data_IF_487256999279
#
_entry.id   IF_487256999279
#
_cell.length_a   1.000
_cell.length_b   1.000
_cell.length_c   1.000
_cell.angle_alpha   90.00
_cell.angle_beta   90.00
_cell.angle_gamma   90.00
#
_symmetry.space_group_name_H-M   'P 1'
#
loop_
_entity.id
_entity.type
_entity.pdbx_description
1 polymer ?
#
# COMPACT_ATOMS: atom_id res chain seq x y z
N UNK A 1 -12.82 0.20 14.24
CA UNK A 1 -11.92 -0.15 13.19
C UNK A 1 -13.22 0.22 11.82
N UNK A 2 -12.42 0.21 10.87
CA UNK A 2 -12.89 0.44 9.50
C UNK A 2 -12.60 -0.06 8.38
N UNK A 3 -13.61 -0.75 7.63
CA UNK A 3 -13.05 -1.02 6.34
C UNK A 3 -12.50 0.02 5.53
N UNK A 4 -11.28 -0.24 4.70
CA UNK A 4 -10.02 0.69 3.90
C UNK A 4 -10.31 0.30 2.60
N UNK A 5 -9.73 1.71 1.65
CA UNK A 5 -9.38 1.35 0.62
C UNK A 5 -8.06 1.24 0.01
N UNK A 6 -7.17 0.10 0.63
CA UNK A 6 -5.53 0.29 0.44
C UNK A 6 -5.03 1.24 -0.95
N UNK A 7 -5.88 0.75 -1.45
CA UNK A 7 -5.16 1.51 -3.19
C UNK A 7 -4.93 3.03 -3.45
N UNK A 8 -5.76 3.50 -2.24
CA UNK A 8 -6.11 4.89 -2.23
C UNK A 8 -5.08 5.63 -0.53
N UNK A 9 -4.02 4.77 -0.46
CA UNK A 9 -3.66 4.74 0.90
C UNK A 9 -2.72 6.42 0.78
N UNK A 10 -2.19 6.21 -0.83
CA UNK A 10 -1.52 7.46 -1.49
C UNK A 10 -2.04 8.83 -1.52
N UNK A 11 -3.16 8.59 -1.53
CA UNK A 11 -4.42 10.27 -2.06
C UNK A 11 -4.60 10.57 -0.51
N UNK A 12 -4.59 9.98 0.40
CA UNK A 12 -5.01 10.25 1.88
C UNK A 12 -2.83 10.91 2.43
N UNK A 13 -1.67 10.03 2.15
CA UNK A 13 -1.26 11.18 2.52
C UNK A 13 -0.35 12.25 1.09
N UNK A 14 -0.91 12.42 0.29
CA UNK A 14 -1.35 13.69 -0.52
C UNK A 14 -2.02 14.88 -0.49
N UNK A 15 -2.83 14.47 0.49
CA UNK A 15 -4.27 15.23 0.55
C UNK A 15 -5.23 15.30 -0.22
N UNK A 16 -5.06 14.82 -1.27
CA UNK A 16 -5.76 14.56 -1.97
C UNK A 16 -7.72 14.08 -1.90
N UNK A 17 -7.56 13.06 -0.92
CA UNK A 17 -8.45 12.26 -0.05
C UNK A 17 -8.55 12.47 1.31
N UNK A 18 -9.21 13.06 1.65
CA UNK A 18 -9.37 12.27 3.18
C UNK A 18 -9.47 11.10 4.24
N UNK A 19 -9.16 10.88 5.42
CA UNK A 19 -9.82 9.34 5.55
C UNK A 19 -10.63 8.70 5.64
N UNK A 20 -11.76 9.61 6.21
CA UNK A 20 -13.16 8.78 6.17
C UNK A 20 -14.30 8.96 4.50
N UNK A 21 -13.20 9.43 3.42
CA UNK A 21 -13.71 9.02 2.15
C UNK A 21 -12.85 7.62 1.56
N UNK A 22 -11.90 6.94 2.27
CA UNK A 22 -11.31 5.91 2.03
C UNK A 22 -11.39 4.84 2.79
N UNK A 23 -12.51 5.42 4.06
CA UNK A 23 -12.84 4.19 5.38
C UNK A 23 -14.13 4.23 5.48
N UNK A 24 -14.73 2.90 5.71
CA UNK A 24 -16.15 2.62 5.99
C UNK A 24 -16.01 2.19 7.59
N UNK A 25 -17.10 2.39 8.31
CA UNK A 25 -17.24 1.86 9.73
C UNK A 25 -17.49 0.36 9.08
N UNK A 26 -17.07 -0.73 10.31
CA UNK A 26 -17.15 -2.22 9.89
C UNK A 26 -18.46 -2.61 10.04
N UNK A 27 -18.79 -1.94 11.26
CA UNK A 27 -20.06 -2.40 11.84
C UNK A 27 -21.39 -2.16 10.96
N UNK A 28 -21.27 -0.86 10.74
CA UNK A 28 -22.06 -0.46 9.48
C UNK A 28 -22.73 -1.32 8.24
N UNK A 29 -21.34 -2.47 7.92
CA UNK A 29 -21.55 -3.95 6.96
C UNK A 29 -22.60 -4.78 7.42
N UNK A 30 -22.40 -5.01 8.62
CA UNK A 30 -23.34 -6.28 9.35
C UNK A 30 -23.97 -5.86 10.07
N UNK A 31 -24.84 -4.18 9.99
CA UNK A 31 -26.04 -3.96 10.84
C UNK A 31 -27.29 -4.85 10.61
N UNK A 32 -27.27 -5.52 9.30
CA UNK A 32 -28.60 -5.87 8.68
C UNK A 32 -28.22 -7.66 9.23
N UNK A 33 -27.16 -8.38 9.55
CA UNK A 33 -26.91 -9.58 9.97
C UNK A 33 -26.83 -9.80 10.99
N UNK A 34 -27.92 -10.57 11.96
CA UNK A 34 -27.82 -11.22 13.57
C UNK A 34 -27.38 -12.11 13.52
N UNK A 35 -26.50 -12.90 12.60
CA UNK A 35 -25.28 -13.76 12.87
C UNK A 35 -23.64 -13.57 13.05
N UNK A 36 -23.93 -12.74 12.84
CA UNK A 36 -22.14 -11.58 13.05
C UNK A 36 -21.92 -10.65 13.73
N UNK A 37 -20.79 -10.76 14.66
CA UNK A 37 -20.40 -10.11 15.80
C UNK A 37 -19.22 -9.82 15.48
N UNK A 38 -18.86 -8.56 15.55
CA UNK A 38 -17.76 -7.64 15.58
C UNK A 38 -16.54 -7.80 16.80
N UNK A 39 -15.53 -8.31 17.10
CA UNK A 39 -14.93 -8.14 18.16
C UNK A 39 -13.58 -7.30 18.03
N UNK A 40 -13.80 -6.50 18.62
CA UNK A 40 -12.26 -5.07 18.07
C UNK A 40 -11.51 -5.28 19.79
N UNK A 41 -10.78 -6.71 18.86
CA UNK A 41 -9.56 -6.92 19.97
C UNK A 41 -8.18 -6.95 18.78
N UNK A 42 -7.25 -7.38 19.20
CA UNK A 42 -6.54 -7.41 18.59
C UNK A 42 -5.41 -9.41 18.53
N UNK A 43 -5.67 -9.64 17.64
CA UNK A 43 -5.36 -11.36 17.76
C UNK A 43 -3.72 -11.09 18.40
N UNK A 44 -2.98 -12.23 18.80
CA UNK A 44 -2.05 -11.85 20.07
C UNK A 44 -1.25 -13.54 19.58
N UNK A 45 -2.06 -14.69 18.98
CA UNK A 45 -1.63 -15.59 19.06
C UNK A 45 -2.60 -16.64 18.67
N UNK A 46 -2.28 -18.16 18.26
CA UNK A 46 -2.67 -19.13 17.94
C UNK A 46 -2.32 -20.15 18.77
N UNK A 47 -3.75 -21.06 18.87
CA UNK A 47 -3.40 -22.43 19.95
C UNK A 47 -4.52 -23.66 18.88
N UNK A 48 -3.96 -23.77 18.37
CA UNK A 48 -4.42 -24.66 17.10
C UNK A 48 -4.56 -26.25 17.96
N UNK A 49 -3.87 -26.57 18.68
CA UNK A 49 -4.86 -27.50 19.88
C UNK A 49 -5.89 -27.72 20.32
N UNK A 50 -6.32 -26.78 21.08
CA UNK A 50 -7.46 -26.36 21.82
C UNK A 50 -8.74 -25.66 20.95
N UNK A 51 -8.03 -25.41 19.52
CA UNK A 51 -9.06 -24.21 18.72
C UNK A 51 -9.34 -22.75 19.59
N UNK A 52 -8.51 -22.06 20.18
CA UNK A 52 -8.32 -20.72 20.74
C UNK A 52 -7.83 -19.77 19.59
N UNK A 53 -8.40 -18.13 19.58
CA UNK A 53 -7.29 -17.39 19.04
C UNK A 53 -7.13 -16.51 20.29
N UNK A 54 -6.16 -16.50 20.62
CA UNK A 54 -5.90 -15.57 21.42
C UNK A 54 -5.69 -13.76 21.00
N UNK A 55 -6.06 -13.24 22.19
CA UNK A 55 -6.74 -11.83 21.95
C UNK A 55 -6.00 -10.90 23.07
N UNK A 56 -6.31 -9.49 22.74
CA UNK A 56 -5.71 -8.35 23.57
C UNK A 56 -7.24 -8.39 24.78
N UNK A 57 -8.00 -9.13 24.41
CA UNK A 57 -9.39 -8.93 25.01
C UNK A 57 -9.72 -10.41 25.54
N UNK A 58 -9.31 -11.43 25.53
CA UNK A 58 -9.82 -12.86 26.30
C UNK A 58 -9.66 -13.34 24.79
N UNK A 59 -10.19 -14.67 24.97
CA UNK A 59 -9.83 -16.35 24.39
C UNK A 59 -10.80 -15.99 23.33
N UNK A 60 -11.05 -16.27 22.09
CA UNK A 60 -12.08 -16.87 21.61
C UNK A 60 -12.18 -18.84 20.57
N UNK A 61 -12.81 -19.41 21.33
CA UNK A 61 -12.73 -20.48 20.33
C UNK A 61 -13.61 -20.39 19.17
N UNK A 62 -13.18 -21.37 17.95
CA UNK A 62 -13.42 -21.91 16.85
C UNK A 62 -14.12 -22.86 16.58
N UNK A 63 -14.67 -23.47 15.81
CA UNK A 63 -14.71 -24.35 15.05
C UNK A 63 -13.78 -24.54 13.64
N UNK A 64 -14.10 -23.65 12.91
CA UNK A 64 -13.52 -23.51 11.94
C UNK A 64 -12.81 -21.77 11.62
N UNK A 65 -11.22 -21.17 11.40
CA UNK A 65 -10.86 -20.66 11.55
C UNK A 65 -10.25 -19.59 9.93
N UNK A 66 -10.45 -18.32 9.84
CA UNK A 66 -10.20 -17.70 8.59
C UNK A 66 -8.98 -16.79 8.82
N UNK A 67 -7.66 -16.75 8.54
CA UNK A 67 -6.66 -16.18 8.81
C UNK A 67 -6.75 -14.95 7.68
N UNK A 68 -6.86 -13.63 8.05
CA UNK A 68 -7.19 -12.83 6.88
C UNK A 68 -6.54 -11.25 7.70
N UNK A 69 -4.92 -11.79 8.18
CA UNK A 69 -4.27 -10.70 9.08
C UNK A 69 -3.47 -9.15 8.03
N UNK A 70 -3.61 -10.31 6.86
CA UNK A 70 -2.97 -9.56 6.07
C UNK A 70 -1.32 -9.29 6.04
N UNK A 71 -0.53 -7.98 5.05
CA UNK A 71 0.49 -7.52 5.30
C UNK A 71 1.10 -6.79 6.55
N UNK A 72 2.22 -6.66 6.86
CA UNK A 72 2.98 -5.54 7.12
C UNK A 72 4.05 -4.92 6.64
N UNK A 73 4.04 -3.74 6.78
CA UNK A 73 5.84 -3.03 6.22
C UNK A 73 6.76 -4.17 6.19
N UNK A 74 7.79 -4.47 5.55
CA UNK A 74 9.08 -4.99 5.31
C UNK A 74 10.23 -4.07 5.37
N UNK A 75 11.02 -4.07 6.51
CA UNK A 75 12.12 -2.95 6.62
C UNK A 75 13.59 -4.14 5.60
N UNK A 76 13.90 -5.66 5.50
CA UNK A 76 14.52 -6.06 5.62
C UNK A 76 15.96 -6.11 6.64
N UNK A 77 15.08 -6.28 7.68
CA UNK A 77 16.14 -5.99 8.97
C UNK A 77 16.87 -4.44 9.38
N UNK A 78 16.11 -3.52 8.74
CA UNK A 78 16.94 -2.61 8.92
C UNK A 78 16.65 -1.82 9.77
N UNK A 79 16.78 -1.86 11.54
CA UNK A 79 16.02 -1.15 12.48
C UNK A 79 16.21 0.64 12.49
N UNK A 80 17.13 1.11 11.67
CA UNK A 80 17.25 2.90 12.08
C UNK A 80 16.55 3.08 10.52
N UNK A 81 15.91 2.44 9.15
CA UNK A 81 15.17 2.81 8.43
C UNK A 81 13.89 2.70 9.24
N UNK A 82 13.38 1.18 9.88
CA UNK A 82 12.06 1.39 10.55
C UNK A 82 11.39 2.00 11.61
N UNK A 83 12.83 2.88 12.09
CA UNK A 83 12.18 3.75 13.65
C UNK A 83 12.42 5.29 12.41
N UNK A 84 12.95 5.62 11.22
CA UNK A 84 12.79 7.05 11.68
C UNK A 84 12.21 7.06 9.45
N UNK A 85 11.90 6.21 8.77
CA UNK A 85 10.72 6.41 7.80
C UNK A 85 9.58 6.51 7.99
N UNK A 86 9.03 6.45 6.98
CA UNK A 86 7.68 6.64 6.65
C UNK A 86 6.92 5.37 6.14
N UNK A 87 6.33 4.87 6.50
CA UNK A 87 5.65 3.47 5.88
C UNK A 87 4.57 3.63 5.13
N UNK A 88 3.58 2.83 4.35
CA UNK A 88 2.65 3.22 3.17
C UNK A 88 1.34 2.24 3.37
N UNK A 89 1.42 1.37 4.44
CA UNK A 89 0.51 0.32 4.62
C UNK A 89 -0.62 -0.02 5.32
N UNK A 90 -0.86 1.48 6.11
CA UNK A 90 -2.01 1.72 6.98
C UNK A 90 -2.04 2.94 7.13
N UNK A 91 -3.66 3.47 7.38
CA UNK A 91 -4.42 4.37 6.93
C UNK A 91 -3.59 5.71 8.06
N UNK A 92 -3.26 4.98 9.30
CA UNK A 92 -2.81 5.92 10.32
C UNK A 92 -1.46 6.42 9.51
N UNK A 93 -0.66 5.71 8.54
CA UNK A 93 0.66 5.65 8.48
C UNK A 93 0.57 6.92 7.50
N UNK A 94 -0.74 6.65 6.20
CA UNK A 94 -1.08 7.65 5.20
C UNK A 94 -1.14 8.95 5.82
N UNK A 95 -2.24 9.42 7.38
CA UNK A 95 -2.36 10.21 7.89
C UNK A 95 -0.97 10.87 8.54
N UNK A 96 0.13 10.42 9.47
CA UNK A 96 0.98 10.72 9.56
C UNK A 96 2.07 11.72 8.42
N UNK A 97 2.31 10.68 7.26
CA UNK A 97 3.32 10.89 6.39
C UNK A 97 2.56 12.67 5.93
N UNK A 98 1.11 12.56 5.53
CA UNK A 98 0.89 13.79 5.01
C UNK A 98 0.89 14.80 6.08
N UNK A 99 1.15 14.86 7.31
CA UNK A 99 1.04 15.53 8.41
C UNK A 99 2.33 16.26 8.45
N UNK A 100 3.61 15.26 8.43
CA UNK A 100 5.18 15.16 8.42
C UNK A 100 5.31 16.06 6.99
N UNK A 101 4.47 15.98 5.98
CA UNK A 101 4.99 16.58 4.28
C UNK A 101 4.19 18.11 4.82
N UNK A 102 3.35 18.08 5.11
CA UNK A 102 2.89 19.85 5.56
C UNK A 102 3.98 20.61 6.23
N UNK A 103 4.02 19.84 7.90
CA UNK A 103 4.88 20.22 8.60
C UNK A 103 6.33 20.93 7.95
N UNK A 104 6.95 19.84 7.39
CA UNK A 104 8.34 19.80 7.20
C UNK A 104 8.46 20.96 5.85
N UNK A 105 7.71 21.19 4.87
CA UNK A 105 7.31 22.59 3.81
C UNK A 105 7.00 23.92 5.15
N UNK A 106 6.24 23.93 6.14
CA UNK A 106 6.16 25.06 6.99
C UNK A 106 7.54 25.14 7.24
N UNK A 107 8.06 24.28 7.84
CA UNK A 107 9.48 24.19 8.83
C UNK A 107 10.37 24.92 8.03
N UNK A 108 10.47 24.51 6.47
CA UNK A 108 11.49 24.93 5.45
C UNK A 108 11.20 26.46 4.94
N UNK A 109 9.69 26.59 5.03
CA UNK A 109 9.22 28.31 5.01
C UNK A 109 10.01 29.16 6.23
N UNK A 110 10.48 28.84 6.97
CA UNK A 110 10.78 29.59 8.45
C UNK A 110 12.55 29.76 8.28
N UNK A 111 13.35 28.82 7.92
CA UNK A 111 14.78 28.63 7.54
C UNK A 111 15.09 29.50 6.83
N UNK A 112 15.64 30.37 6.84
CA UNK A 112 16.87 31.48 6.48
C UNK A 112 18.09 30.96 6.39
N UNK A 113 18.34 30.92 7.32
CA UNK A 113 19.90 30.90 7.07
C UNK A 113 20.56 29.61 6.99
N UNK A 114 20.62 28.72 7.32
CA UNK A 114 20.66 27.33 7.12
C UNK A 114 20.52 26.60 5.73
N UNK A 115 21.10 26.83 5.01
CA UNK A 115 20.72 26.26 3.36
C UNK A 115 20.76 24.79 3.42
N UNK A 116 21.43 24.13 4.27
CA UNK A 116 21.68 22.54 3.89
C UNK A 116 20.83 21.98 4.93
N UNK A 117 20.08 22.56 6.19
CA UNK A 117 18.75 21.91 6.59
C UNK A 117 17.33 22.03 5.10
N UNK A 118 17.09 23.84 4.94
CA UNK A 118 16.58 23.62 4.22
C UNK A 118 16.47 22.71 3.40
N UNK A 119 17.70 22.81 2.45
CA UNK A 119 17.84 21.69 1.45
C UNK A 119 16.67 20.35 1.71
N UNK A 120 17.72 20.01 2.64
CA UNK A 120 17.28 18.59 3.52
C UNK A 120 16.10 18.24 3.81
N UNK A 121 14.88 19.41 4.44
CA UNK A 121 13.29 19.45 4.60
C UNK A 121 12.90 19.57 2.91
N UNK A 122 13.32 19.65 1.69
CA UNK A 122 12.97 20.14 0.66
C UNK A 122 13.34 18.82 -0.31
N UNK A 123 14.02 18.01 0.32
CA UNK A 123 14.39 16.33 -0.12
C UNK A 123 13.52 15.04 0.39
N UNK A 124 12.80 14.95 -0.99
CA UNK A 124 11.96 13.73 -0.15
C UNK A 124 12.62 12.24 -1.29
N UNK A 125 12.49 11.08 -0.47
CA UNK A 125 13.17 10.25 -1.28
C UNK A 125 12.12 9.56 -0.23
N UNK A 126 11.90 8.30 -1.78
CA UNK A 126 10.44 7.41 -2.04
C UNK A 126 10.94 5.97 -2.51
N UNK A 127 11.36 5.18 -1.57
CA UNK A 127 11.81 3.85 -1.68
C UNK A 127 10.94 2.77 -2.19
N UNK A 128 11.25 2.44 -3.43
CA UNK A 128 10.16 1.35 -3.82
C UNK A 128 9.55 1.36 -4.90
N UNK A 129 9.79 0.57 -6.12
CA UNK A 129 9.59 0.81 -7.43
C UNK A 129 8.11 0.51 -7.37
N UNK A 130 7.89 -0.11 -7.04
CA UNK A 130 5.93 -1.04 -6.87
C UNK A 130 4.98 0.28 -7.15
N UNK A 131 3.94 -0.55 -7.65
CA UNK A 131 2.99 0.35 -7.46
C UNK A 131 2.60 1.73 -6.28
N UNK A 132 3.27 1.09 -5.46
CA UNK A 132 2.63 2.34 -4.28
C UNK A 132 3.73 3.22 -4.08
N UNK A 133 4.81 3.09 -4.75
CA UNK A 133 6.19 4.12 -4.97
C UNK A 133 5.89 5.16 -5.73
N UNK A 134 5.33 4.29 -7.23
CA UNK A 134 5.02 5.15 -8.29
C UNK A 134 3.69 5.92 -8.11
N UNK A 135 3.01 5.82 -7.65
CA UNK A 135 1.65 6.57 -7.39
C UNK A 135 1.97 7.47 -6.58
N UNK A 136 3.00 7.14 -5.16
CA UNK A 136 3.46 7.82 -4.35
C UNK A 136 4.49 9.34 -4.65
N UNK A 137 5.50 8.88 -5.81
CA UNK A 137 6.30 9.72 -6.52
C UNK A 137 5.27 10.37 -7.40
N UNK A 138 4.32 10.25 -8.15
CA UNK A 138 3.73 11.08 -8.84
C UNK A 138 2.87 11.94 -8.28
N UNK A 139 1.78 11.83 -7.15
CA UNK A 139 1.28 12.05 -6.45
C UNK A 139 2.03 13.12 -5.22
N UNK A 140 3.03 13.03 -4.92
CA UNK A 140 3.98 14.08 -4.29
C UNK A 140 4.34 14.89 -5.28
N UNK A 141 4.92 15.00 -6.22
CA UNK A 141 5.30 16.05 -7.20
C UNK A 141 4.06 16.60 -7.69
N UNK A 142 2.99 16.34 -7.73
CA UNK A 142 1.99 17.36 -8.34
C UNK A 142 1.19 17.86 -6.83
N UNK A 143 0.99 17.78 -5.43
CA UNK A 143 1.35 18.43 -4.59
C UNK A 143 2.64 19.50 -4.27
N UNK A 144 3.79 19.00 -4.63
CA UNK A 144 4.93 19.93 -4.26
C UNK A 144 4.71 21.42 -5.29
N UNK A 145 4.37 20.66 -6.87
CA UNK A 145 4.49 22.05 -7.98
C UNK A 145 3.77 22.61 -8.77
N UNK A 146 2.03 21.83 -8.30
CA UNK A 146 0.80 21.74 -8.70
C UNK A 146 -0.07 22.81 -7.73
N UNK A 147 0.13 22.56 -6.14
CA UNK A 147 -0.33 22.94 -4.64
C UNK A 147 0.13 23.82 -3.99
N UNK A 148 1.62 23.27 -3.37
CA UNK A 148 2.28 23.99 -2.35
C UNK A 148 3.12 25.06 -2.90
N UNK A 149 3.58 25.39 -4.23
CA UNK A 149 3.57 26.22 -4.90
C UNK A 149 3.08 27.86 -4.86
N UNK A 150 1.74 27.21 -4.71
CA UNK A 150 0.71 28.46 -4.23
C UNK A 150 0.91 29.04 -3.26
N UNK A 151 0.94 27.88 -1.98
CA UNK A 151 0.96 28.43 -0.67
C UNK A 151 1.93 28.60 0.12
N UNK A 152 3.40 28.68 -0.49
CA UNK A 152 4.75 28.79 0.33
C UNK A 152 4.96 29.84 -0.79
N UNK A 153 4.89 30.87 -1.05
CA UNK A 153 5.50 32.21 -2.02
C UNK A 153 7.28 32.62 -1.80
N UNK A 154 7.09 32.24 -0.52
CA UNK A 154 8.81 32.33 -0.25
C UNK A 154 9.53 31.37 -0.43
N UNK A 155 9.10 30.17 -0.75
CA UNK A 155 9.95 29.02 -1.42
C UNK A 155 10.29 28.50 -2.58
N UNK A 156 11.39 28.64 -3.26
CA UNK A 156 11.27 28.32 -5.04
C UNK A 156 11.20 26.88 -4.98
N UNK A 157 10.31 26.28 -5.15
CA UNK A 157 10.01 24.88 -5.69
C UNK A 157 10.88 24.04 -6.56
N UNK A 158 11.39 24.78 -7.22
CA UNK A 158 12.83 24.19 -8.22
C UNK A 158 14.04 23.61 -7.42
N UNK A 159 13.93 23.91 -6.18
CA UNK A 159 14.89 23.18 -4.99
C UNK A 159 14.20 22.11 -4.53
N UNK A 160 13.24 21.97 -4.32
CA UNK A 160 12.99 20.16 -3.87
C UNK A 160 12.83 19.24 -5.40
N UNK A 161 13.53 18.10 -3.95
CA UNK A 161 13.92 17.11 -4.68
C UNK A 161 13.53 15.98 -4.29
N UNK A 162 13.09 15.51 -5.31
CA UNK A 162 12.14 14.47 -5.43
C UNK A 162 12.79 12.75 -6.30
N UNK A 163 13.11 12.26 -4.95
CA UNK A 163 13.88 10.79 -6.06
C UNK A 163 12.66 9.63 -5.65
N UNK A 164 13.05 8.75 -7.07
CA UNK A 164 11.78 7.29 -6.02
C UNK A 164 13.37 6.51 -6.64
N UNK A 165 13.54 5.72 -5.18
CA UNK A 165 14.45 4.28 -5.58
C UNK A 165 13.80 3.12 -5.46
N UNK A 166 14.82 2.63 -6.54
CA UNK A 166 14.41 0.90 -6.84
C UNK A 166 15.58 0.34 -6.70
N UNK A 167 15.83 -1.01 -5.75
CA UNK A 167 16.67 -1.79 -6.06
C UNK A 167 17.12 -2.77 -7.19
N UNK A 168 16.23 -3.16 -8.38
CA UNK A 168 15.89 -3.30 -9.34
C UNK A 168 16.49 -2.47 -10.75
N UNK A 169 16.76 -2.93 -11.83
CA UNK A 169 16.44 -2.87 -13.48
C UNK A 169 15.41 -1.90 -13.48
N UNK A 170 14.17 -1.76 -12.27
CA UNK A 170 13.14 -1.59 -13.34
C UNK A 170 11.80 -1.19 -12.58
N UNK A 171 10.71 -0.31 -12.79
CA UNK A 171 9.72 0.09 -12.03
C UNK A 171 8.38 -0.93 -12.07
N UNK A 172 7.67 -1.11 -11.56
CA UNK A 172 7.07 -1.88 -11.94
C UNK A 172 6.69 -3.43 -12.55
N UNK A 173 7.52 -4.17 -11.91
CA UNK A 173 8.26 -5.54 -12.51
C UNK A 173 7.17 -6.07 -13.38
N UNK A 174 5.95 -6.17 -12.89
CA UNK A 174 4.32 -6.97 -12.92
C UNK A 174 4.33 -6.37 -14.84
N UNK A 175 4.21 -4.86 -15.09
CA UNK A 175 4.08 -4.06 -16.27
C UNK A 175 5.11 -4.78 -17.44
N UNK A 176 4.55 -4.53 -18.59
CA UNK A 176 5.48 -4.83 -19.80
C UNK A 176 6.24 -3.62 -20.02
N UNK A 177 7.42 -4.06 -20.88
CA UNK A 177 8.24 -2.63 -20.77
C UNK A 177 8.17 -2.15 -21.43
N UNK A 178 7.46 -1.55 -22.34
CA UNK A 178 6.62 -0.50 -23.08
C UNK A 178 5.61 0.74 -21.58
N UNK A 179 5.02 -0.52 -20.56
CA UNK A 179 4.63 0.57 -19.90
C UNK A 179 5.54 0.78 -18.93
N UNK A 180 6.49 -0.24 -18.73
CA UNK A 180 7.40 0.76 -17.53
C UNK A 180 8.45 1.73 -17.59
N UNK A 181 8.57 1.82 -19.08
CA UNK A 181 9.61 2.81 -19.26
C UNK A 181 8.81 4.04 -19.73
N UNK A 182 7.75 4.04 -20.12
CA UNK A 182 6.67 5.25 -20.17
C UNK A 182 6.28 5.55 -18.68
N UNK A 183 5.88 4.40 -17.74
CA UNK A 183 5.99 4.93 -16.23
C UNK A 183 7.51 6.09 -16.29
N UNK A 184 8.61 5.51 -16.54
CA UNK A 184 10.21 6.20 -15.97
C UNK A 184 9.77 7.73 -16.47
N UNK A 185 9.63 7.80 -18.03
CA UNK A 185 9.44 8.77 -18.61
C UNK A 185 8.42 10.02 -18.13
N UNK A 186 7.79 9.71 -17.70
CA UNK A 186 6.21 10.32 -17.13
C UNK A 186 6.72 10.86 -15.67
N UNK A 187 7.38 9.69 -15.09
CA UNK A 187 7.71 10.40 -13.49
C UNK A 187 9.01 11.50 -13.73
N UNK A 188 9.70 11.17 -14.77
CA UNK A 188 10.97 12.24 -14.91
C UNK A 188 10.62 13.55 -15.24
N UNK A 189 9.32 13.27 -16.52
CA UNK A 189 8.32 14.79 -16.59
C UNK A 189 8.07 15.75 -15.45
N UNK A 190 7.40 14.94 -14.62
CA UNK A 190 7.23 15.31 -13.44
C UNK A 190 7.63 15.96 -12.24
N UNK A 191 9.49 15.99 -12.74
CA UNK A 191 10.54 16.24 -11.88
C UNK A 191 10.85 14.99 -10.74
N UNK A 192 10.55 13.84 -10.95
CA UNK A 192 11.09 12.91 -10.13
C UNK A 192 12.60 12.54 -10.87
N UNK A 193 13.36 12.28 -10.22
CA UNK A 193 14.85 11.53 -10.33
C UNK A 193 14.54 10.30 -10.08
N UNK A 194 14.25 9.32 -10.83
CA UNK A 194 14.24 7.76 -10.54
C UNK A 194 15.74 7.56 -11.11
N UNK A 195 16.20 6.45 -9.71
CA UNK A 195 17.23 5.88 -9.46
C UNK A 195 16.86 4.43 -9.60
N UNK A 196 17.11 3.41 -10.79
CA UNK A 196 17.25 2.32 -10.85
C UNK A 196 18.42 1.87 -9.76
N UNK A 197 18.73 0.54 -9.63
CA UNK A 197 19.40 -0.37 -9.42
C UNK A 197 20.50 -0.17 -8.42
N UNK A 198 19.34 1.20 -7.30
CA UNK A 198 19.76 1.55 -6.17
C UNK A 198 19.68 0.95 -5.06
N UNK A 199 19.99 0.74 -4.02
CA UNK A 199 19.74 -0.19 -2.90
C UNK A 199 20.02 0.99 -1.40
N UNK A 200 18.83 1.21 -0.96
CA UNK A 200 19.12 1.74 0.79
C UNK A 200 19.61 0.63 1.44
N UNK A 201 20.98 1.35 1.75
CA UNK A 201 22.15 0.50 3.18
C UNK A 201 21.20 1.08 4.41
N UNK A 202 20.55 2.43 4.58
CA UNK A 202 21.02 2.87 5.79
C UNK A 202 20.11 3.95 5.50
N UNK A 203 19.45 4.49 6.68
CA UNK A 203 18.37 5.62 7.12
C UNK A 203 18.56 6.38 8.70
N UNK A 204 19.56 7.37 9.25
CA UNK A 204 19.49 7.55 10.69
C UNK A 204 18.18 8.61 10.96
N UNK A 205 17.90 9.08 10.35
CA UNK A 205 16.75 10.16 10.37
C UNK A 205 17.16 11.36 9.90
N UNK A 206 18.26 11.65 9.13
CA UNK A 206 18.90 12.68 9.12
C UNK A 206 19.97 12.23 7.64
N UNK A 207 20.26 11.48 7.31
CA UNK A 207 21.07 10.98 6.18
C UNK A 207 20.62 9.19 5.99
N UNK A 208 20.37 9.31 4.52
CA UNK A 208 19.99 8.01 3.91
C UNK A 208 21.32 7.46 2.84
N UNK A 209 21.81 6.55 3.44
CA UNK A 209 22.80 5.52 2.73
C UNK A 209 22.37 4.61 1.70
N UNK A 210 22.51 5.47 0.32
CA UNK A 210 22.27 4.59 -0.92
C UNK A 210 23.67 4.09 -1.84
N UNK A 211 23.24 2.88 -2.31
CA UNK A 211 24.81 2.30 -2.86
C UNK A 211 24.03 1.51 -4.26
N UNK A 212 24.41 1.97 -5.87
CA UNK A 212 24.71 1.71 -6.54
C UNK A 212 25.86 1.32 -7.07
N UNK A 213 25.65 -0.19 -7.52
CA UNK A 213 26.87 -0.70 -7.67
C UNK A 213 27.97 -0.61 -6.69
N UNK A 214 29.21 -0.41 -7.23
CA UNK A 214 30.59 0.50 -6.29
C UNK A 214 30.75 1.37 -5.34
N UNK A 215 29.05 2.38 -6.06
CA UNK A 215 29.06 3.76 -5.28
C UNK A 215 28.57 3.79 -4.30
N UNK A 216 28.76 4.65 -3.13
CA UNK A 216 27.93 4.85 -2.49
C UNK A 216 27.86 6.19 -2.39
N UNK A 217 26.69 7.19 -1.80
CA UNK A 217 26.00 8.15 -1.53
C UNK A 217 25.51 8.15 -0.55
N UNK A 218 25.73 9.30 0.26
CA UNK A 218 24.92 9.62 1.37
C UNK A 218 24.47 11.16 0.98
N UNK A 219 22.89 10.84 1.81
CA UNK A 219 21.76 12.16 0.87
C UNK A 219 21.74 12.44 2.01
N UNK A 220 21.38 13.94 2.48
CA UNK A 220 20.71 14.78 4.22
C UNK A 220 19.29 14.60 3.33
N UNK A 221 18.85 14.35 4.05
CA UNK A 221 16.91 14.36 4.09
C UNK A 221 16.27 14.31 5.27
N UNK A 222 14.77 14.56 5.40
CA UNK A 222 14.12 14.84 6.44
C UNK A 222 13.13 13.89 5.93
N UNK A 223 12.88 13.50 4.89
CA UNK A 223 11.65 12.78 4.58
C UNK A 223 12.05 11.23 3.00
N UNK A 224 11.72 10.87 4.36
CA UNK A 224 11.62 9.08 3.87
C UNK A 224 11.06 8.32 3.46
N UNK A 225 10.69 7.64 3.11
CA UNK A 225 8.97 7.20 2.47
C UNK A 225 9.17 5.66 1.85
N UNK A 226 8.79 4.74 3.10
CA UNK A 226 9.16 3.30 2.74
C UNK A 226 8.02 2.49 1.91
N UNK A 227 8.21 2.40 0.67
CA UNK A 227 7.32 1.30 -0.15
C UNK A 227 7.67 0.42 -0.72
N UNK A 228 8.75 -0.20 -0.03
CA UNK A 228 9.38 -1.38 -0.82
C UNK A 228 9.57 -2.19 0.40
N UNK A 229 8.23 -3.79 -0.42
CA UNK A 229 8.05 -4.76 0.72
C UNK A 229 7.50 -4.87 1.41
N UNK A 230 7.08 -5.58 1.54
CA UNK A 230 5.86 -6.51 2.68
C UNK A 230 5.59 -7.68 3.00
N UNK A 231 5.66 -8.07 3.85
CA UNK A 231 5.73 -9.29 5.09
C UNK A 231 4.25 -9.64 5.92
N UNK A 232 3.73 -10.86 5.83
CA UNK A 232 2.81 -11.37 6.66
C UNK A 232 2.74 -10.44 7.78
N UNK A 233 1.88 -10.68 8.92
CA UNK A 233 1.62 -10.29 9.91
C UNK A 233 2.62 -11.02 11.42
N UNK A 234 3.12 -10.93 12.35
CA UNK A 234 3.83 -11.38 12.78
C UNK A 234 3.09 -12.68 13.70
N UNK A 235 1.75 -12.18 13.92
CA UNK A 235 1.49 -13.04 14.26
C UNK A 235 0.59 -14.22 14.09
N UNK A 236 0.83 -14.61 12.70
CA UNK A 236 0.68 -15.71 11.47
C UNK A 236 1.69 -17.12 12.28
N UNK A 237 3.05 -16.79 12.71
CA UNK A 237 3.97 -17.17 12.94
C UNK A 237 3.85 -18.00 14.21
N UNK A 238 2.89 -17.49 14.97
CA UNK A 238 2.43 -18.41 16.74
C UNK A 238 1.39 -19.13 16.10
N UNK A 239 1.00 -19.54 14.77
CA UNK A 239 0.01 -20.98 14.60
C UNK A 239 1.16 -21.96 14.23
N UNK A 240 2.47 -22.12 14.29
CA UNK A 240 3.31 -23.00 14.20
C UNK A 240 3.19 -23.99 13.10
N UNK A 241 2.58 -23.20 12.03
CA UNK A 241 2.40 -23.72 10.26
C UNK A 241 4.17 -23.25 9.79
N UNK A 242 4.06 -24.04 8.69
CA UNK A 242 5.38 -23.96 7.69
C UNK A 242 4.39 -22.60 6.81
N UNK A 243 6.27 -21.45 6.98
CA UNK A 243 5.78 -20.09 6.37
C UNK A 243 7.23 -20.11 5.30
N UNK A 244 6.28 -19.26 4.33
CA UNK A 244 7.66 -19.16 3.05
C UNK A 244 8.49 -17.60 3.95
N UNK A 245 9.54 -17.16 2.91
CA UNK A 245 10.66 -15.69 3.38
C UNK A 245 9.82 -14.56 3.65
N UNK A 246 8.98 -14.59 3.67
CA UNK A 246 7.65 -13.26 3.62
C UNK A 246 6.87 -13.32 5.07
N UNK A 247 7.02 -14.76 5.87
CA UNK A 247 6.33 -15.55 6.92
C UNK A 247 4.85 -15.52 6.54
N UNK A 248 4.77 -15.87 5.35
CA UNK A 248 2.80 -16.32 4.73
C UNK A 248 2.86 -17.65 5.30
N UNK A 249 2.03 -18.15 5.68
CA UNK A 249 1.64 -19.39 5.65
C UNK A 249 1.11 -20.44 4.75
N UNK A 250 2.08 -21.27 4.11
CA UNK A 250 1.78 -22.02 3.07
C UNK A 250 0.09 -22.43 3.24
N UNK A 251 -0.18 -22.48 1.99
CA UNK A 251 -1.73 -22.77 1.93
C UNK A 251 -1.84 -24.61 1.02
N UNK A 252 -2.72 -25.21 1.18
CA UNK A 252 -3.06 -26.11 -0.03
C UNK A 252 -3.85 -25.68 -0.81
N UNK A 253 -4.24 -26.66 -2.49
CA UNK A 253 -5.32 -26.14 -3.04
C UNK A 253 -6.78 -25.49 -2.52
N UNK A 254 -6.89 -25.40 -1.67
CA UNK A 254 -8.47 -25.66 -1.29
C UNK A 254 -8.28 -24.12 -0.17
N UNK A 255 -7.09 -23.66 0.08
CA UNK A 255 -6.97 -22.36 0.94
C UNK A 255 -6.60 -22.72 2.50
N UNK A 256 -6.65 -24.50 2.70
CA UNK A 256 -6.75 -24.99 3.74
C UNK A 256 -5.08 -24.69 4.05
N UNK A 257 -4.59 -24.01 5.51
CA UNK A 257 -3.56 -24.19 6.00
C UNK A 257 -2.87 -25.63 6.13
N UNK A 258 -1.49 -26.20 5.17
CA UNK A 258 -1.23 -27.13 5.53
C UNK A 258 -1.00 -27.70 6.93
N UNK A 259 -1.10 -29.10 6.72
CA UNK A 259 -1.20 -29.54 7.92
C UNK A 259 -2.42 -29.10 9.46
N UNK A 260 -3.48 -28.59 8.86
CA UNK A 260 -4.49 -27.97 9.88
C UNK A 260 -5.46 -27.76 9.13
N UNK A 261 -6.66 -28.66 9.16
CA UNK A 261 -7.59 -29.03 8.30
C UNK A 261 -8.74 -27.97 8.80
N UNK A 262 -9.14 -27.42 9.84
CA UNK A 262 -10.36 -26.29 10.08
C UNK A 262 -9.63 -24.62 10.18
N UNK A 263 -8.57 -24.93 9.67
CA UNK A 263 -7.64 -23.57 9.32
C UNK A 263 -7.28 -23.22 8.02
N UNK A 264 -7.88 -22.22 7.68
CA UNK A 264 -7.52 -21.59 6.47
C UNK A 264 -6.94 -19.86 6.56
N UNK A 265 -6.34 -19.86 5.57
CA UNK A 265 -5.23 -18.24 5.16
C UNK A 265 -5.93 -18.06 4.02
N UNK A 266 -5.58 -16.88 4.00
CA UNK A 266 -6.23 -15.73 2.28
C UNK A 266 -5.24 -14.92 2.54
N UNK A 267 -5.55 -14.02 1.11
CA UNK A 267 -4.60 -12.96 0.96
C UNK A 267 -3.09 -12.56 1.21
N UNK A 268 -2.88 -11.28 1.90
CA UNK A 268 -1.64 -11.25 1.79
C UNK A 268 -0.76 -12.17 3.16
N UNK A 269 -1.92 -12.88 4.28
CA UNK A 269 -0.89 -13.48 4.96
C UNK A 269 -0.80 -15.17 4.86
N UNK A 270 -1.31 -15.46 3.48
CA UNK A 270 -0.99 -16.98 2.99
C UNK A 270 -0.16 -16.78 1.70
N UNK A 271 0.62 -17.84 1.35
CA UNK A 271 0.95 -18.40 0.35
C UNK A 271 0.42 -19.48 -0.35
N UNK A 272 -0.06 -19.35 -1.42
CA UNK A 272 -0.55 -20.01 -2.39
C UNK A 272 0.17 -19.81 -3.49
N UNK A 273 0.23 -20.89 -4.34
CA UNK A 273 0.91 -21.58 -5.48
C UNK A 273 -0.16 -21.87 -6.43
N UNK A 274 0.22 -21.18 -7.76
CA UNK A 274 -0.59 -21.39 -8.82
C UNK A 274 0.60 -21.69 -10.18
N UNK A 275 0.36 -22.97 -10.68
CA UNK A 275 1.27 -22.92 -12.13
C UNK A 275 2.35 -23.01 -11.59
N UNK A 276 2.87 -23.39 -10.41
CA UNK A 276 4.60 -23.01 -9.90
C UNK A 276 4.96 -21.91 -9.16
N UNK A 277 4.40 -20.98 -9.12
CA UNK A 277 4.40 -19.40 -8.86
C UNK A 277 3.68 -18.94 -8.13
N UNK A 278 3.92 -18.17 -6.55
CA UNK A 278 3.22 -17.85 -5.58
C UNK A 278 2.19 -16.38 -6.30
N UNK A 279 0.82 -16.37 -5.83
CA UNK A 279 -0.25 -15.32 -6.50
C UNK A 279 0.44 -13.99 -5.49
N UNK A 280 0.30 -13.04 -6.21
CA UNK A 280 0.34 -12.07 -6.32
C UNK A 280 -0.27 -11.34 -5.13
N UNK A 281 -0.04 -10.26 -3.74
CA UNK A 281 -0.49 -9.94 -2.89
C UNK A 281 -1.23 -8.74 -3.20
N UNK A 282 -2.69 -8.56 -3.83
CA UNK A 282 -3.51 -7.99 -4.67
C UNK A 282 -4.49 -8.24 -4.21
N UNK A 283 -5.64 -7.35 -4.16
CA UNK A 283 -7.01 -7.29 -3.44
C UNK A 283 -8.03 -8.40 -4.27
N UNK A 284 -7.94 -8.27 -5.91
CA UNK A 284 -8.54 -9.18 -6.25
C UNK A 284 -8.27 -10.73 -5.91
N UNK A 285 -7.05 -11.23 -5.67
CA UNK A 285 -6.68 -12.13 -5.28
C UNK A 285 -7.63 -13.04 -4.21
N UNK A 286 -7.01 -12.06 -3.60
CA UNK A 286 -8.12 -11.85 -1.73
C UNK A 286 -9.20 -11.84 -1.34
N UNK A 287 -9.88 -11.59 -2.74
CA UNK A 287 -11.18 -11.65 -2.61
C UNK A 287 -11.72 -13.10 -2.96
N UNK A 288 -11.27 -13.23 -4.13
CA UNK A 288 -11.33 -15.07 -4.74
C UNK A 288 -11.21 -15.94 -3.75
N UNK A 289 -10.33 -15.67 -2.97
CA UNK A 289 -9.96 -16.90 -2.33
C UNK A 289 -10.88 -16.94 -0.71
N UNK A 290 -11.11 -15.44 -0.90
CA UNK A 290 -11.79 -15.74 0.64
C UNK A 290 -13.50 -16.42 -0.26
N UNK A 291 -14.20 -16.01 -1.18
CA UNK A 291 -15.43 -16.58 -1.90
C UNK A 291 -15.25 -18.33 -1.59
N UNK A 292 -14.05 -18.83 -2.08
CA UNK A 292 -13.83 -20.41 -2.45
C UNK A 292 -13.40 -20.73 -1.28
N UNK A 293 -13.23 -19.82 0.16
CA UNK A 293 -12.25 -20.74 1.41
C UNK A 293 -13.98 -20.57 2.00
N UNK A 294 -14.86 -19.66 1.97
CA UNK A 294 -16.45 -19.77 2.46
C UNK A 294 -16.71 -21.15 2.15
N UNK A 295 -16.78 -21.26 0.69
CA UNK A 295 -16.92 -22.65 0.41
C UNK A 295 -16.81 -23.80 0.17
N UNK A 296 -14.84 -23.75 0.46
CA UNK A 296 -14.72 -24.77 1.58
C UNK A 296 -15.10 -24.91 2.70
N UNK A 297 -15.05 -24.71 3.38
CA UNK A 297 -15.87 -24.50 4.99
C UNK A 297 -17.34 -24.60 4.86
N UNK A 298 -18.28 -24.50 4.15
CA UNK A 298 -19.42 -25.35 3.75
C UNK A 298 -19.36 -26.59 3.30
N UNK A 299 -18.58 -27.18 2.58
CA UNK A 299 -18.14 -28.06 2.22
C UNK A 299 -17.71 -29.52 3.46
N UNK A 300 -16.82 -28.77 3.93
CA UNK A 300 -16.19 -29.22 5.51
C UNK A 300 -17.51 -29.58 6.29
N UNK A 301 -18.07 -29.21 6.73
CA UNK A 301 -19.32 -28.67 7.57
C UNK A 301 -19.89 -30.01 6.98
N UNK A 302 -20.74 -29.84 5.48
CA UNK A 302 -21.06 -31.42 5.18
C UNK A 302 -20.49 -32.64 4.41
N UNK A 303 -19.19 -32.50 5.37
CA UNK A 303 -18.68 -33.62 4.51
C UNK A 303 -18.45 -33.91 3.15
N UNK A 304 -18.48 -32.63 2.45
CA UNK A 304 -18.34 -33.30 0.81
C UNK A 304 -17.08 -32.54 0.23
N UNK A 305 -16.51 -32.98 -0.65
CA UNK A 305 -15.43 -32.39 -1.67
C UNK A 305 -15.48 -31.08 -1.22
N UNK A 306 -13.95 -30.60 -1.52
CA UNK A 306 -13.42 -29.10 -1.11
C UNK A 306 -12.98 -28.61 -2.74
N UNK A 307 -13.43 -27.65 -2.78
CA UNK A 307 -13.16 -26.93 -4.37
C UNK A 307 -11.07 -26.50 -4.25
N UNK A 308 -11.07 -26.67 -5.24
CA UNK A 308 -9.86 -26.18 -5.71
C UNK A 308 -10.06 -24.72 -6.20
N UNK A 309 -8.78 -23.62 -5.50
CA UNK A 309 -9.17 -21.82 -5.47
C UNK A 309 -8.08 -22.03 -7.10
N UNK A 310 -8.67 -21.22 -7.74
CA UNK A 310 -7.94 -21.00 -9.61
C UNK A 310 -8.18 -19.57 -9.48
N UNK A 311 -6.83 -18.68 -9.03
CA UNK A 311 -7.21 -17.36 -9.39
C UNK A 311 -6.97 -17.16 -10.68
N UNK A 312 -8.09 -15.92 -10.82
CA UNK A 312 -7.84 -15.15 -12.37
C UNK A 312 -7.53 -13.84 -12.50
N UNK A 313 -6.47 -13.69 -13.03
CA UNK A 313 -5.92 -12.49 -13.52
C UNK A 313 -6.77 -11.70 -13.56
N UNK A 314 -7.36 -10.43 -13.35
CA UNK A 314 -7.86 -9.61 -13.95
C UNK A 314 -7.17 -8.17 -14.30
N UNK A 315 -5.96 -8.49 -14.56
CA UNK A 315 -4.45 -7.41 -14.80
C UNK A 315 -4.18 -6.37 -13.55
N UNK A 316 -3.07 -5.56 -14.23
CA UNK A 316 -2.70 -4.55 -13.60
C UNK A 316 -2.70 -2.98 -13.58
N UNK A 317 -2.75 -2.04 -12.87
CA UNK A 317 -2.96 -1.07 -13.36
C UNK A 317 -2.29 -0.32 -11.97
N UNK A 318 -2.05 0.95 -12.41
CA UNK A 318 -1.10 2.10 -11.74
C UNK A 318 -1.09 3.14 -12.35
N UNK A 319 -1.36 4.19 -11.33
CA UNK A 319 -1.66 5.94 -11.62
C UNK A 319 -0.22 6.54 -11.55
N UNK A 320 0.13 7.28 -12.26
CA UNK A 320 1.97 7.89 -12.10
C UNK A 320 1.38 9.82 -11.74
N UNK A 321 -0.24 9.72 -11.21
CA UNK A 321 -0.33 11.07 -11.23
C UNK A 321 -1.83 11.26 -12.34
N UNK A 322 -2.40 12.30 -11.80
CA UNK A 322 -3.65 12.64 -12.97
C UNK A 322 -3.48 12.88 -14.22
N UNK A 323 -4.19 12.33 -14.66
CA UNK A 323 -4.61 11.82 -16.06
C UNK A 323 -3.32 10.90 -16.76
N UNK A 324 -2.39 10.17 -16.18
CA UNK A 324 -1.54 9.72 -16.14
C UNK A 324 -1.58 8.07 -15.21
N UNK A 325 -1.56 7.00 -16.36
CA UNK A 325 -1.82 5.71 -15.85
C UNK A 325 -1.34 4.65 -16.27
N UNK A 326 -0.79 3.46 -16.24
CA UNK A 326 -0.55 2.66 -17.01
C UNK A 326 -1.61 1.04 -16.18
N UNK A 327 -2.05 0.42 -17.58
CA UNK A 327 -2.89 -0.41 -17.27
C UNK A 327 -2.56 -1.88 -18.20
N UNK A 328 -2.57 -2.90 -17.58
CA UNK A 328 -2.32 -4.18 -18.12
C UNK A 328 -3.32 -5.56 -18.41
N UNK A 329 -3.42 -5.98 -19.14
CA UNK A 329 -4.18 -7.20 -18.66
C UNK A 329 -4.41 -7.98 -19.97
N UNK A 330 -3.71 -9.37 -19.92
CA UNK A 330 -3.64 -10.19 -20.95
C UNK A 330 -2.74 -9.78 -21.59
N UNK A 331 -3.26 -9.14 -23.54
CA UNK A 331 -2.59 -8.64 -24.65
C UNK A 331 -2.92 -6.93 -24.20
N UNK A 332 -3.85 -6.61 -23.88
CA UNK A 332 -4.27 -5.11 -23.47
C UNK A 332 -3.57 -4.27 -22.93
N UNK A 333 -2.95 -3.31 -23.69
CA UNK A 333 -2.14 -2.55 -22.92
C UNK A 333 -2.77 -0.97 -23.68
N UNK A 334 -2.58 -0.30 -21.98
CA UNK A 334 -3.16 1.53 -22.20
C UNK A 334 -2.33 1.85 -21.21
N UNK A 335 -2.31 3.23 -21.70
CA UNK A 335 -1.66 4.28 -20.48
C UNK A 335 -2.21 5.35 -20.76
N UNK A 336 -1.64 6.61 -20.37
CA UNK A 336 -1.96 7.94 -20.16
C UNK A 336 -3.66 8.05 -19.72
N UNK A 337 -4.21 9.41 -20.22
CA UNK A 337 -5.76 9.68 -19.43
C UNK A 337 -7.21 8.27 -19.26
N UNK A 338 -6.63 7.38 -20.92
CA UNK A 338 -8.11 6.39 -20.21
C UNK A 338 -7.43 5.21 -19.84
N UNK A 339 -6.28 5.30 -19.62
CA UNK A 339 -6.06 4.12 -18.49
C UNK A 339 -6.36 4.77 -16.83
N UNK A 340 -6.15 6.10 -17.08
CA UNK A 340 -6.57 7.11 -15.61
C UNK A 340 -7.51 6.81 -15.67
N UNK A 341 -8.41 7.33 -16.66
CA UNK A 341 -9.97 7.18 -16.21
C UNK A 341 -10.54 6.12 -16.15
N UNK A 342 -9.89 4.28 -16.65
CA UNK A 342 -10.41 2.98 -16.06
C UNK A 342 -9.80 2.68 -14.59
N UNK A 343 -8.63 3.46 -14.27
CA UNK A 343 -8.58 3.37 -12.92
C UNK A 343 -9.38 3.85 -11.85
N UNK A 344 -9.69 5.38 -12.54
CA UNK A 344 -10.46 5.65 -11.92
C UNK A 344 -12.26 4.67 -11.31
N UNK A 345 -12.98 4.52 -12.46
CA UNK A 345 -14.01 3.58 -12.59
C UNK A 345 -13.33 2.56 -11.88
N UNK A 346 -12.91 1.57 -11.99
CA UNK A 346 -12.63 0.42 -11.08
C UNK A 346 -12.69 0.99 -9.71
N UNK A 347 -11.77 1.88 -9.22
CA UNK A 347 -11.54 1.74 -7.83
C UNK A 347 -12.60 2.28 -6.92
N UNK A 348 -13.48 3.82 -7.52
CA UNK A 348 -14.45 3.91 -7.12
C UNK A 348 -15.65 3.34 -6.86
N UNK A 349 -15.92 1.85 -7.80
CA UNK A 349 -16.65 1.03 -7.49
C UNK A 349 -16.48 0.05 -6.77
N UNK A 350 -15.07 0.14 -6.06
CA UNK A 350 -14.82 -0.63 -4.88
C UNK A 350 -15.23 0.23 -3.57
N UNK A 351 -15.15 1.30 -3.54
CA UNK A 351 -15.45 2.27 -2.11
C UNK A 351 -17.11 1.88 -2.11
N UNK A 352 -17.24 2.34 -0.53
CA UNK A 352 -18.31 1.65 -0.04
C UNK A 352 -19.00 3.03 0.35
N UNK A 353 -20.37 3.34 -0.47
CA UNK A 353 -21.51 3.99 -0.27
C UNK A 353 -21.28 5.01 -1.18
N UNK A 354 -22.53 5.47 -1.53
CA UNK A 354 -23.18 6.05 -3.33
C UNK A 354 -22.53 7.29 -2.74
N UNK A 355 -23.00 8.18 -1.44
CA UNK A 355 -22.23 9.48 -1.14
C UNK A 355 -20.51 9.51 -1.24
N UNK A 356 -20.06 8.72 -0.88
CA UNK A 356 -18.70 8.66 -0.56
C UNK A 356 -18.05 8.94 -2.48
N UNK A 357 -18.93 7.65 -3.00
CA UNK A 357 -18.51 7.57 -4.51
C UNK A 357 -18.39 9.01 -5.41
N UNK A 358 -19.45 10.24 -5.35
CA UNK A 358 -19.50 10.99 -5.80
C UNK A 358 -18.84 11.91 -5.45
N UNK A 359 -18.59 12.15 -3.78
CA UNK A 359 -17.51 12.99 -3.06
C UNK A 359 -15.44 12.72 -3.75
N UNK A 360 -15.43 11.64 -3.82
CA UNK A 360 -14.03 10.95 -4.36
C UNK A 360 -14.21 11.50 -5.68
N UNK A 361 -15.18 11.26 -6.66
CA UNK A 361 -15.05 11.83 -8.43
C UNK A 361 -15.12 13.44 -8.13
N UNK A 362 -16.12 14.09 -7.52
CA UNK A 362 -16.06 15.59 -7.73
C UNK A 362 -14.47 15.88 -6.95
N UNK A 363 -14.11 15.46 -6.12
CA UNK A 363 -12.49 16.00 -5.65
C UNK A 363 -11.51 15.11 -6.71
N UNK A 364 -11.31 14.49 -7.71
CA UNK A 364 -10.50 13.75 -8.52
C UNK A 364 -10.45 14.71 -9.28
N UNK A 365 -11.96 15.36 -10.05
CA UNK A 365 -12.07 16.31 -11.34
C UNK A 365 -11.71 17.93 -10.88
N UNK A 366 -11.55 18.16 -9.43
CA UNK A 366 -11.10 19.28 -8.69
C UNK A 366 -9.24 19.12 -8.81
N UNK A 367 -9.29 18.31 -8.41
CA UNK A 367 -7.58 17.79 -8.37
C UNK A 367 -7.25 18.03 -9.79
N UNK A 368 -7.63 17.04 -10.75
CA UNK A 368 -7.05 17.38 -12.39
C UNK A 368 -7.64 18.61 -13.05
N UNK A 369 -8.23 18.95 -12.85
CA UNK A 369 -8.36 20.63 -13.71
C UNK A 369 -8.06 21.64 -12.51
N UNK A 370 -7.91 21.86 -11.72
CA UNK A 370 -7.75 22.95 -10.60
C UNK A 370 -6.46 22.90 -9.88
N UNK A 371 -5.91 22.13 -9.96
CA UNK A 371 -4.76 21.47 -8.47
C UNK A 371 -5.22 21.73 -7.66
N UNK A 372 -6.38 21.45 -6.80
CA UNK A 372 -7.35 21.82 -5.84
C UNK A 372 -7.35 20.50 -4.85
N UNK A 373 -6.12 20.55 -3.68
CA UNK A 373 -6.42 19.23 -2.49
C UNK A 373 -7.05 19.99 -1.08
N UNK A 374 -8.09 19.47 -0.62
CA UNK A 374 -8.76 20.02 0.29
C UNK A 374 -8.36 19.49 1.56
N UNK A 375 -7.88 17.88 1.64
CA UNK A 375 -7.31 17.26 3.08
C UNK A 375 -5.92 17.69 3.43
N UNK A 376 -5.69 18.90 2.81
CA UNK A 376 -4.73 19.84 3.54
C UNK A 376 -4.52 20.49 5.31
N UNK A 377 -4.93 19.61 5.56
CA UNK A 377 -5.10 19.42 7.72
C UNK A 377 -4.40 18.33 7.80
N UNK A 378 -3.47 19.40 8.68
CA UNK A 378 -2.71 18.50 9.99
C UNK A 378 -3.93 18.49 11.47
N UNK A 379 -3.32 17.35 11.17
CA UNK A 379 -4.52 16.54 12.67
C UNK A 379 -3.15 15.83 13.78
N UNK A 380 -3.23 16.44 14.85
CA UNK A 380 -2.61 15.98 15.91
C UNK A 380 -2.97 14.65 16.27
#
# INVERSE_FOLDING_TARGET
MLFRSQPLLYQVSTSILSEDEISYPIRAFFQKNENIDFFMAEATGFDPANKIVKTSHGDISYDYLIIATGATTNYFGMKSVEEHSYPMKTLRESTLLRNHLIRTFERASRVENDKDLKKALMTIMIVGGGPTGVEEAGAISELVYKCMKKDYHNLNMNDVDIKLIEATDKLLPMMPEALRNNTVDVLRGKKVDVRLNTQVRDYDGEYITLKCGEKEEKIRTRTVIWAAGVKAQPVVATLGAEVDRAGRVIVEKTTQVKGFPDIYAIGDSAHFEQDGRPLPTIAPAAYEAAETTVKNIMHAIKGEEQETFVYKDLGSMATIGAGDAVMFKGVMKSKGLFAWIAWMAVHVLRLAGPLTNCTVIFKWVMNYFFGVRMARIVRD
#
